data_IF_818848812743
#
_entry.id   IF_818848812743
#
_cell.length_a   1.000
_cell.length_b   1.000
_cell.length_c   1.000
_cell.angle_alpha   90.00
_cell.angle_beta   90.00
_cell.angle_gamma   90.00
#
_symmetry.space_group_name_H-M   'P 1'
#
loop_
_entity.id
_entity.type
_entity.pdbx_description
1 polymer ?
#
# COMPACT_ATOMS: atom_id res chain seq x y z
N UNK A 1 -14.65 0.19 11.35
CA UNK A 1 -15.72 0.45 11.06
C UNK A 1 -16.08 -0.95 10.62
N UNK A 2 -17.72 -1.30 11.24
CA UNK A 2 -18.60 -2.56 10.65
C UNK A 2 -19.26 -2.26 9.50
N UNK A 3 -18.74 -3.16 8.30
CA UNK A 3 -19.71 -2.25 6.77
C UNK A 3 -19.27 -3.17 5.75
N UNK A 4 -20.01 -3.14 4.76
CA UNK A 4 -19.25 -3.52 3.40
C UNK A 4 -19.06 -2.73 2.62
N UNK A 5 -18.39 -2.73 1.06
CA UNK A 5 -18.10 -1.54 0.04
C UNK A 5 -17.78 -0.74 0.68
N UNK A 6 -16.50 -0.33 1.52
CA UNK A 6 -15.65 0.84 1.84
C UNK A 6 -15.14 1.11 0.41
N UNK A 7 -14.70 2.46 -0.23
CA UNK A 7 -13.65 2.36 -0.74
C UNK A 7 -12.30 2.06 0.11
N UNK A 8 -11.06 2.22 -0.31
CA UNK A 8 -9.69 1.62 -0.44
C UNK A 8 -9.06 2.51 -0.72
N UNK A 9 -7.68 2.86 -0.34
CA UNK A 9 -6.26 3.26 -0.84
C UNK A 9 -5.03 2.16 -0.21
N UNK A 10 -4.19 1.57 -1.07
CA UNK A 10 -2.69 1.29 -0.73
C UNK A 10 -2.42 2.44 -0.57
N UNK A 11 -1.35 2.31 0.72
CA UNK A 11 -0.06 3.08 1.13
C UNK A 11 1.35 2.42 0.03
N UNK A 12 1.95 3.47 -0.48
CA UNK A 12 2.64 2.60 -1.17
C UNK A 12 4.25 3.50 -0.04
N UNK A 13 5.16 2.75 0.39
CA UNK A 13 6.23 3.38 0.83
C UNK A 13 7.42 4.28 -0.01
N UNK A 14 8.32 4.69 0.51
CA UNK A 14 9.45 5.16 -0.22
C UNK A 14 10.52 4.37 -0.65
N UNK A 15 11.74 4.59 -0.53
CA UNK A 15 13.40 3.74 -0.95
C UNK A 15 13.57 3.26 0.41
N UNK A 16 14.50 2.94 0.30
CA UNK A 16 15.00 1.79 0.86
C UNK A 16 13.72 0.69 1.51
N UNK A 17 14.23 -0.15 2.07
CA UNK A 17 13.40 -1.52 2.69
C UNK A 17 12.16 -1.00 4.29
N UNK A 18 11.49 -0.65 3.64
CA UNK A 18 9.92 -0.10 5.02
C UNK A 18 9.28 -1.04 5.52
N UNK A 19 8.93 -0.97 6.47
CA UNK A 19 8.36 -1.77 7.44
C UNK A 19 6.14 -1.02 6.89
N UNK A 20 5.40 -1.62 7.15
CA UNK A 20 4.02 -1.27 6.36
C UNK A 20 3.85 -0.14 7.33
N UNK A 21 4.33 0.84 8.46
CA UNK A 21 3.91 1.59 9.23
C UNK A 21 5.12 3.17 8.58
N UNK A 22 6.18 2.61 7.54
CA UNK A 22 7.22 3.99 6.79
C UNK A 22 7.83 4.39 8.25
N UNK A 23 8.38 3.33 8.98
CA UNK A 23 9.17 3.80 10.36
C UNK A 23 10.51 5.08 9.71
N UNK A 24 10.49 5.65 10.78
CA UNK A 24 11.61 6.60 10.79
C UNK A 24 11.84 7.73 11.95
N UNK A 25 13.21 7.33 12.42
CA UNK A 25 13.31 8.16 13.60
C UNK A 25 11.98 8.18 14.82
N UNK A 26 11.75 7.10 15.28
CA UNK A 26 10.29 6.88 16.10
C UNK A 26 9.15 7.60 15.78
N UNK A 27 8.51 8.06 14.39
CA UNK A 27 7.93 8.07 13.91
C UNK A 27 7.37 6.72 12.94
N UNK A 28 5.97 6.98 13.00
CA UNK A 28 5.42 5.85 12.08
C UNK A 28 4.30 6.63 11.28
N UNK A 29 4.55 7.19 10.00
CA UNK A 29 3.95 8.18 9.18
C UNK A 29 2.58 7.31 8.64
N UNK A 30 2.44 6.02 8.17
CA UNK A 30 1.48 5.25 7.48
C UNK A 30 0.87 4.96 8.52
N UNK A 31 1.09 4.86 10.02
CA UNK A 31 0.12 4.70 11.14
C UNK A 31 -0.64 5.49 11.21
N UNK A 32 -0.17 6.64 11.56
CA UNK A 32 -0.82 7.91 11.93
C UNK A 32 -1.66 8.53 10.10
N UNK A 33 -1.24 8.25 8.60
CA UNK A 33 -2.36 8.28 7.90
C UNK A 33 -3.36 7.25 7.79
N UNK A 34 -2.91 6.54 8.26
CA UNK A 34 -4.33 5.01 8.34
C UNK A 34 -5.37 5.61 9.44
N UNK A 35 -4.63 5.88 10.59
CA UNK A 35 -5.32 6.34 11.75
C UNK A 35 -6.84 7.07 11.12
N UNK A 36 -6.50 8.37 10.67
CA UNK A 36 -7.11 9.23 10.06
C UNK A 36 -7.98 8.81 9.04
N UNK A 37 -7.50 7.91 7.77
CA UNK A 37 -8.68 7.71 6.91
C UNK A 37 -9.13 7.06 7.50
N UNK A 38 -8.99 5.48 7.97
CA UNK A 38 -10.29 4.37 8.52
C UNK A 38 -10.94 5.86 9.57
N UNK A 39 -10.87 6.67 10.03
CA UNK A 39 -11.80 7.33 11.06
C UNK A 39 -12.30 7.98 10.23
N UNK A 40 -12.21 8.32 8.87
CA UNK A 40 -13.13 8.99 7.80
C UNK A 40 -13.51 7.92 6.74
N UNK A 41 -13.77 6.48 7.38
CA UNK A 41 -14.44 6.17 6.19
C UNK A 41 -14.12 5.10 5.07
N UNK A 42 -12.30 5.60 5.15
CA UNK A 42 -11.80 4.44 3.97
C UNK A 42 -10.81 3.61 4.59
N UNK A 43 -11.23 2.55 4.07
CA UNK A 43 -10.38 1.42 4.03
C UNK A 43 -8.55 1.48 3.84
N UNK A 44 -7.95 1.44 4.50
CA UNK A 44 -6.14 1.12 4.28
C UNK A 44 -5.62 0.20 4.53
N UNK A 45 -5.01 -0.42 2.77
CA UNK A 45 -4.32 -1.84 3.11
C UNK A 45 -3.08 -0.97 3.10
N UNK A 46 -2.18 -1.48 4.14
CA UNK A 46 -0.19 -1.05 4.32
C UNK A 46 0.35 -2.66 4.84
N UNK A 47 1.41 -2.79 3.63
CA UNK A 47 2.34 -4.01 3.68
C UNK A 47 3.94 -3.81 4.19
N UNK A 48 4.18 -4.60 4.30
CA UNK A 48 6.07 -4.57 4.60
C UNK A 48 6.54 -4.68 3.45
N UNK A 49 7.41 -3.55 2.45
CA UNK A 49 8.10 -4.22 1.41
C UNK A 49 8.61 -5.78 1.20
N UNK A 50 8.75 -6.02 0.07
CA UNK A 50 8.88 -7.16 -0.27
C UNK A 50 10.64 -7.84 0.63
N UNK A 51 10.71 -8.63 0.85
CA UNK A 51 12.06 -8.87 1.97
C UNK A 51 12.15 -8.21 3.20
N UNK A 52 11.13 -7.06 3.57
CA UNK A 52 10.90 -6.66 4.68
C UNK A 52 10.11 -7.07 5.76
N UNK A 53 10.74 -6.98 7.61
CA UNK A 53 8.92 -7.14 7.75
C UNK A 53 8.45 -8.98 7.89
N UNK A 54 7.28 -9.25 7.55
CA UNK A 54 6.85 -10.58 7.35
C UNK A 54 6.75 -10.76 5.65
N UNK A 55 6.88 -9.79 4.39
CA UNK A 55 6.98 -10.15 3.63
C UNK A 55 8.26 -10.88 3.16
N UNK A 56 8.12 -11.60 1.89
CA UNK A 56 8.96 -12.69 1.47
C UNK A 56 9.33 -11.97 0.35
N UNK A 57 10.96 -12.56 -0.63
CA UNK A 57 11.58 -12.37 -1.26
C UNK A 57 12.78 -11.42 -0.56
N UNK A 58 13.20 -10.46 -1.65
CA UNK A 58 14.78 -10.05 -1.56
C UNK A 58 14.39 -8.61 -1.98
N UNK A 59 14.42 -7.61 -0.99
CA UNK A 59 14.23 -6.27 -1.12
C UNK A 59 15.82 -5.66 -2.58
N UNK A 60 16.66 -5.90 -1.85
CA UNK A 60 18.20 -5.97 -2.83
C UNK A 60 18.18 -6.34 -4.47
N UNK A 61 16.96 -7.53 -4.78
CA UNK A 61 17.06 -7.88 -5.86
C UNK A 61 16.32 -7.06 -6.52
N UNK A 62 15.66 -6.32 -6.24
CA UNK A 62 14.31 -5.78 -6.57
C UNK A 62 14.22 -3.99 -7.49
N UNK A 63 13.90 -4.44 -8.58
CA UNK A 63 13.48 -2.94 -9.51
C UNK A 63 12.13 -2.18 -8.91
N UNK A 64 11.97 -1.16 -9.77
CA UNK A 64 10.65 -0.20 -9.71
C UNK A 64 9.22 -1.29 -10.09
N UNK A 65 9.50 -2.00 -11.41
CA UNK A 65 9.13 -3.08 -11.95
C UNK A 65 8.32 -3.96 -11.06
N UNK A 66 9.20 -4.28 -9.80
CA UNK A 66 8.87 -5.47 -9.02
C UNK A 66 8.08 -4.81 -7.94
N UNK A 67 8.51 -3.83 -7.63
CA UNK A 67 7.18 -3.20 -6.49
C UNK A 67 6.24 -2.68 -7.41
N UNK A 68 6.16 -2.22 -9.02
CA UNK A 68 4.96 -1.93 -9.63
C UNK A 68 4.01 -3.70 -9.49
N UNK A 69 4.41 -4.18 -9.56
CA UNK A 69 3.86 -6.05 -9.55
C UNK A 69 3.76 -6.32 -8.08
N UNK A 70 4.36 -5.65 -6.54
CA UNK A 70 3.45 -5.93 -5.50
C UNK A 70 2.65 -5.06 -5.29
N UNK A 71 2.30 -3.62 -5.71
CA UNK A 71 1.21 -3.21 -5.73
C UNK A 71 0.39 -3.60 -6.33
N UNK A 72 0.09 -3.93 -7.58
CA UNK A 72 -0.49 -4.34 -8.15
C UNK A 72 -1.11 -5.83 -7.55
N UNK A 73 -0.39 -6.79 -7.03
CA UNK A 73 -0.53 -7.93 -5.94
C UNK A 73 -1.65 -7.47 -4.89
N UNK A 74 -1.42 -6.35 -4.24
CA UNK A 74 -1.85 -5.52 -2.91
C UNK A 74 -3.53 -5.36 -3.29
N UNK A 75 -3.36 -4.41 -4.83
CA UNK A 75 -4.79 -4.17 -5.57
C UNK A 75 -5.71 -5.54 -5.74
N UNK A 76 -4.69 -6.84 -6.22
CA UNK A 76 -5.87 -7.70 -6.97
C UNK A 76 -6.17 -8.45 -5.62
N UNK A 77 -5.38 -8.74 -4.44
CA UNK A 77 -6.02 -8.86 -3.23
C UNK A 77 -7.08 -7.94 -2.12
N UNK A 78 -7.43 -6.77 -2.60
CA UNK A 78 -8.28 -5.89 -2.03
C UNK A 78 -9.68 -6.40 -3.09
N UNK A 79 -9.42 -6.42 -4.27
CA UNK A 79 -10.45 -6.87 -5.23
C UNK A 79 -11.20 -8.56 -4.56
N UNK A 80 -10.52 -8.96 -4.01
CA UNK A 80 -11.13 -10.33 -3.10
C UNK A 80 -11.51 -10.07 -2.02
N UNK A 81 -11.56 -9.10 -1.38
CA UNK A 81 -12.18 -8.75 0.01
C UNK A 81 -13.91 -8.12 -0.29
N UNK A 82 -14.29 -8.86 0.31
CA UNK A 82 -16.03 -8.92 0.22
C UNK A 82 -16.46 -6.98 0.82
N UNK A 83 -15.28 -6.92 1.60
CA UNK A 83 -15.52 -5.72 2.60
C UNK A 83 -15.18 -4.35 1.42
N UNK A 84 -14.75 -4.35 0.62
CA UNK A 84 -14.17 -3.53 -0.40
C UNK A 84 -14.90 -3.43 -1.42
N UNK A 85 -15.08 -2.27 -1.99
CA UNK A 85 -15.83 -1.42 -2.95
C UNK A 85 -14.58 -1.43 -4.31
N UNK A 86 -14.91 -2.62 -4.64
CA UNK A 86 -13.97 -2.67 -6.24
C UNK A 86 -13.60 -1.74 -7.35
N UNK A 87 -14.76 -0.54 -7.50
CA UNK A 87 -14.40 -0.08 -8.28
C UNK A 87 -14.00 2.01 -7.40
N UNK A 88 -13.88 1.13 -6.08
CA UNK A 88 -13.24 2.35 -5.45
C UNK A 88 -12.12 2.24 -4.28
N UNK A 89 -10.75 1.33 -5.51
CA UNK A 89 -9.84 1.16 -4.93
C UNK A 89 -8.64 2.66 -5.23
N UNK A 90 -8.37 3.46 -4.69
CA UNK A 90 -6.81 4.38 -5.01
C UNK A 90 -5.47 3.82 -4.54
N UNK A 91 -4.75 4.77 -5.09
CA UNK A 91 -3.01 4.11 -4.31
C UNK A 91 -2.42 5.77 -3.69
N UNK A 92 -1.61 5.67 -2.43
CA UNK A 92 -0.98 6.79 -1.95
C UNK A 92 0.12 6.35 -2.16
N UNK A 93 0.83 7.48 -2.88
CA UNK A 93 2.32 6.67 -3.10
C UNK A 93 3.35 7.71 -2.24
N UNK A 94 4.41 7.66 -1.24
CA UNK A 94 5.27 8.37 -0.84
C UNK A 94 6.93 8.03 -1.60
N UNK A 95 7.41 9.56 -2.05
CA UNK A 95 8.40 9.17 -2.90
C UNK A 95 8.65 7.98 -3.80
N UNK A 96 9.44 7.27 -3.83
CA UNK A 96 9.48 6.26 -5.02
C UNK A 96 8.20 5.34 -4.93
N UNK A 97 7.62 5.29 -4.02
CA UNK A 97 6.17 5.06 -4.34
C UNK A 97 4.78 5.56 -4.61
N UNK A 98 5.33 7.04 -5.05
CA UNK A 98 4.40 7.66 -5.79
C UNK A 98 5.01 7.60 -7.43
N UNK A 99 6.18 7.24 -7.72
CA UNK A 99 6.42 6.50 -9.30
C UNK A 99 5.91 5.15 -9.43
N UNK A 100 5.56 4.39 -8.54
CA UNK A 100 5.51 2.95 -8.52
C UNK A 100 3.83 3.58 -8.70
N UNK A 101 3.17 4.13 -8.17
CA UNK A 101 1.43 4.46 -8.13
C UNK A 101 1.37 4.88 -9.56
N UNK A 102 1.99 5.79 -10.09
CA UNK A 102 1.96 6.47 -11.10
C UNK A 102 1.93 5.02 -12.65
N UNK A 103 2.83 4.60 -12.31
CA UNK A 103 3.06 2.80 -12.90
C UNK A 103 1.44 1.97 -13.00
N UNK A 104 1.61 2.25 -11.79
CA UNK A 104 0.30 1.00 -11.42
C UNK A 104 -1.07 1.69 -12.14
N UNK A 105 -1.22 3.38 -11.71
CA UNK A 105 -2.01 3.99 -12.76
C UNK A 105 -2.07 4.08 -14.26
N UNK A 106 -1.14 4.25 -15.13
CA UNK A 106 -1.09 4.05 -16.38
C UNK A 106 -1.41 2.68 -16.60
N UNK A 107 -1.11 1.08 -15.96
CA UNK A 107 -1.46 0.13 -16.69
C UNK A 107 -2.90 -0.31 -16.58
N UNK A 108 -4.07 0.91 -16.09
CA UNK A 108 -5.16 0.34 -15.97
C UNK A 108 -6.24 1.19 -16.68
#
# INVERSE_FOLDING_TARGET
KTGTNFPVVVLLSGSGPQDRDEALMGHRPFLVLADYLTRNGIAVLRFDDRGVGKSQGTYHKAGVNDFANDADAAIQYLKTRKEVNPKKIGIIGHSLGSSIAFIEAAGR
#
